data_IF_039582477537
#
_entry.id   IF_039582477537
#
_cell.length_a   1.000
_cell.length_b   1.000
_cell.length_c   1.000
_cell.angle_alpha   90.00
_cell.angle_beta   90.00
_cell.angle_gamma   90.00
#
_symmetry.space_group_name_H-M   'P 1'
#
loop_
_entity.id
_entity.type
_entity.pdbx_description
1 polymer ?
#
# COMPACT_ATOMS: atom_id res chain seq x y z
N UNK A 1 28.66 49.38 28.28
CA UNK A 1 29.71 48.78 28.41
C UNK A 1 29.56 47.60 28.05
N UNK A 2 31.26 46.87 27.56
CA UNK A 2 31.64 45.72 27.24
C UNK A 2 30.94 44.16 26.77
N UNK A 3 31.73 43.42 26.20
CA UNK A 3 33.07 43.25 25.28
C UNK A 3 33.14 41.91 24.68
N UNK A 4 33.24 42.03 23.13
CA UNK A 4 33.94 41.17 22.61
C UNK A 4 33.70 39.62 22.31
N UNK A 5 33.48 38.75 20.94
CA UNK A 5 33.43 37.97 20.34
C UNK A 5 34.38 36.86 20.45
N UNK A 6 34.55 35.44 20.09
CA UNK A 6 35.08 34.92 18.99
C UNK A 6 35.02 33.61 19.30
N UNK A 7 35.02 33.07 17.72
CA UNK A 7 35.69 32.04 16.88
C UNK A 7 35.34 30.46 17.07
N UNK A 8 35.56 29.19 16.44
CA UNK A 8 36.39 29.44 15.00
C UNK A 8 35.77 28.51 13.72
N UNK A 9 36.11 28.91 12.69
CA UNK A 9 35.97 27.62 11.66
C UNK A 9 37.10 26.53 11.26
N UNK A 10 37.05 25.62 11.16
CA UNK A 10 37.97 24.80 10.36
C UNK A 10 37.56 24.39 9.20
N UNK A 11 38.88 25.28 8.11
CA UNK A 11 38.99 25.12 6.99
C UNK A 11 40.10 23.36 6.96
N UNK A 12 39.71 22.71 5.91
CA UNK A 12 40.91 21.80 5.54
C UNK A 12 41.37 21.68 4.21
N UNK A 13 42.18 22.03 3.31
CA UNK A 13 42.51 22.50 2.08
C UNK A 13 43.71 21.17 1.30
N UNK A 14 43.45 20.63 0.52
CA UNK A 14 44.43 20.78 -0.77
C UNK A 14 46.23 19.60 -0.73
N UNK A 15 46.40 18.73 -1.57
CA UNK A 15 47.07 18.72 -2.49
C UNK A 15 46.81 17.12 -2.99
N UNK A 16 46.59 17.02 -4.97
CA UNK A 16 47.75 17.35 -5.61
C UNK A 16 48.60 16.05 -5.56
N UNK A 17 48.69 15.46 -6.74
CA UNK A 17 49.53 15.61 -7.85
C UNK A 17 48.89 14.84 -9.21
N UNK A 18 49.28 15.46 -9.95
CA UNK A 18 49.15 15.01 -11.49
C UNK A 18 50.47 14.22 -12.16
N UNK A 19 50.11 13.54 -13.41
CA UNK A 19 50.74 12.21 -14.60
C UNK A 19 52.15 13.35 -15.03
N UNK A 20 53.26 12.45 -14.71
CA UNK A 20 54.66 12.28 -15.63
C UNK A 20 54.71 11.03 -16.75
N UNK A 21 54.59 10.99 -17.97
CA UNK A 21 55.07 10.24 -19.11
C UNK A 21 56.53 10.42 -19.38
N UNK A 22 57.43 8.52 -18.88
CA UNK A 22 58.15 8.88 -18.73
C UNK A 22 58.97 7.36 -19.73
N UNK A 23 59.21 7.75 -21.43
CA UNK A 23 59.83 6.73 -21.97
C UNK A 23 60.52 5.88 -21.58
N UNK A 24 60.93 4.53 -22.66
CA UNK A 24 61.87 3.80 -22.53
C UNK A 24 62.36 2.49 -22.14
N UNK A 25 62.74 1.46 -22.55
CA UNK A 25 63.63 -0.02 -22.35
C UNK A 25 62.69 -1.43 -22.07
N UNK A 26 62.52 -2.08 -23.40
CA UNK A 26 63.20 -3.08 -23.35
C UNK A 26 62.29 -4.07 -22.80
N UNK A 27 62.07 -5.26 -23.45
CA UNK A 27 61.89 -7.06 -23.02
C UNK A 27 60.56 -7.24 -22.22
N UNK A 28 59.81 -8.05 -22.91
CA UNK A 28 58.94 -8.62 -22.36
C UNK A 28 59.08 -10.26 -21.48
N UNK A 29 58.51 -10.21 -20.85
CA UNK A 29 58.59 -11.72 -20.15
C UNK A 29 57.21 -12.20 -20.27
N UNK A 30 56.65 -13.70 -20.94
CA UNK A 30 55.14 -13.95 -20.64
C UNK A 30 55.07 -14.17 -19.44
N UNK A 31 54.09 -13.25 -18.93
CA UNK A 31 52.85 -13.64 -17.77
C UNK A 31 51.99 -14.29 -18.50
N UNK A 32 51.19 -15.55 -17.95
CA UNK A 32 50.31 -15.87 -18.33
C UNK A 32 49.03 -15.52 -17.76
N UNK A 33 48.24 -15.31 -18.77
CA UNK A 33 46.90 -14.07 -18.30
C UNK A 33 45.79 -15.15 -17.72
N UNK A 34 45.75 -14.49 -16.32
CA UNK A 34 44.91 -15.43 -15.22
C UNK A 34 44.26 -14.94 -15.68
N UNK A 35 43.21 -16.26 -15.43
CA UNK A 35 41.44 -16.02 -15.95
C UNK A 35 40.75 -15.05 -15.29
N UNK A 36 39.72 -14.15 -15.77
CA UNK A 36 38.83 -13.49 -14.85
C UNK A 36 38.55 -14.34 -13.68
N UNK A 37 38.68 -14.34 -12.75
CA UNK A 37 38.18 -15.22 -11.63
C UNK A 37 36.37 -14.33 -11.16
N UNK A 38 35.54 -15.15 -11.33
CA UNK A 38 33.89 -14.92 -11.59
C UNK A 38 33.83 -14.33 -10.28
N UNK A 39 33.57 -13.21 -9.73
CA UNK A 39 32.92 -12.73 -8.58
C UNK A 39 31.58 -13.37 -8.07
N UNK A 40 31.44 -14.03 -6.72
CA UNK A 40 29.91 -14.82 -6.68
C UNK A 40 28.96 -13.74 -6.77
N UNK A 41 28.12 -13.53 -7.77
CA UNK A 41 26.77 -12.89 -7.89
C UNK A 41 26.52 -13.04 -6.92
N UNK A 42 26.06 -12.39 -6.04
CA UNK A 42 25.32 -12.38 -4.48
C UNK A 42 23.64 -12.13 -5.07
N UNK A 43 23.16 -13.50 -5.25
CA UNK A 43 21.39 -13.47 -5.56
C UNK A 43 21.00 -13.70 -4.23
N UNK A 44 20.29 -12.06 -4.21
CA UNK A 44 19.51 -11.52 -2.73
C UNK A 44 18.43 -12.03 -3.30
N UNK A 45 18.25 -13.26 -2.55
CA UNK A 45 16.66 -14.21 -1.94
C UNK A 45 15.61 -12.80 -1.97
N UNK A 46 15.04 -12.54 -3.08
CA UNK A 46 13.71 -11.61 -2.67
C UNK A 46 12.83 -12.82 -2.28
N UNK A 47 12.60 -12.11 -1.11
CA UNK A 47 11.32 -13.09 -0.30
C UNK A 47 10.24 -12.74 -1.11
N UNK A 48 10.15 -13.87 -1.58
CA UNK A 48 9.04 -13.71 -2.62
C UNK A 48 7.65 -14.43 -1.96
N UNK A 49 7.26 -13.35 -1.19
CA UNK A 49 5.33 -13.28 -0.73
C UNK A 49 4.73 -13.55 -1.73
N UNK A 50 3.67 -14.64 -1.11
CA UNK A 50 3.06 -15.59 -2.48
C UNK A 50 2.37 -14.89 -3.06
N UNK A 51 1.94 -14.71 -4.32
CA UNK A 51 1.19 -13.70 -5.21
C UNK A 51 -0.24 -14.36 -4.42
N UNK A 52 -0.93 -13.17 -4.51
CA UNK A 52 -2.28 -13.81 -3.90
C UNK A 52 -2.55 -14.26 -5.30
N UNK A 53 -4.02 -15.73 -5.01
CA UNK A 53 -4.45 -16.41 -5.92
C UNK A 53 -5.56 -15.89 -6.06
N UNK A 54 -6.23 -15.22 -5.38
CA UNK A 54 -7.65 -14.16 -5.82
C UNK A 54 -7.65 -13.14 -5.97
N UNK A 55 -8.32 -12.16 -6.15
CA UNK A 55 -8.01 -10.88 -6.41
C UNK A 55 -9.17 -10.40 -6.48
N UNK A 56 -9.80 -9.82 -5.71
CA UNK A 56 -11.18 -8.27 -5.85
C UNK A 56 -10.70 -7.07 -6.16
N UNK A 57 -10.80 -6.31 -7.60
CA UNK A 57 -10.35 -4.98 -8.32
C UNK A 57 -11.96 -4.44 -8.14
N UNK A 58 -12.72 -5.15 -8.34
CA UNK A 58 -14.20 -4.71 -8.42
C UNK A 58 -14.31 -4.45 -10.09
N UNK A 59 -13.49 -3.97 -11.22
CA UNK A 59 -13.82 -3.59 -12.33
C UNK A 59 -15.11 -4.56 -13.19
N UNK A 60 -15.08 -5.96 -12.56
CA UNK A 60 -16.44 -6.47 -13.12
C UNK A 60 -17.98 -5.86 -12.70
N UNK A 61 -18.00 -5.18 -11.84
CA UNK A 61 -19.05 -4.24 -11.32
C UNK A 61 -19.54 -3.26 -12.30
N UNK A 62 -20.88 -3.18 -12.57
CA UNK A 62 -20.96 -1.92 -12.97
C UNK A 62 -21.46 -1.04 -12.08
N UNK A 63 -20.56 0.07 -11.91
CA UNK A 63 -21.04 0.94 -10.66
C UNK A 63 -21.31 2.32 -11.37
N UNK A 64 -21.71 3.21 -10.63
CA UNK A 64 -22.22 4.65 -10.87
C UNK A 64 -21.43 5.51 -9.89
N UNK A 65 -21.66 7.27 -10.79
CA UNK A 65 -20.40 7.87 -10.26
C UNK A 65 -20.88 8.51 -8.76
N UNK A 66 -21.89 7.69 -7.78
CA UNK A 66 -22.60 8.44 -7.17
C UNK A 66 -23.25 7.82 -6.22
N UNK A 67 -22.75 8.17 -5.36
CA UNK A 67 -23.46 7.19 -3.62
C UNK A 67 -24.95 6.83 -3.72
N UNK A 68 -26.02 7.74 -4.34
CA UNK A 68 -27.33 7.91 -4.03
C UNK A 68 -27.84 7.12 -5.32
N UNK A 69 -26.84 6.38 -6.14
CA UNK A 69 -27.53 5.50 -7.50
C UNK A 69 -26.88 4.24 -7.06
N UNK A 70 -26.49 3.84 -5.65
CA UNK A 70 -25.65 2.26 -5.12
C UNK A 70 -26.12 2.34 -4.13
N UNK A 71 -26.13 0.95 -3.53
CA UNK A 71 -25.70 0.29 -2.29
C UNK A 71 -24.60 0.24 -1.65
N UNK A 72 -24.57 0.07 -0.11
CA UNK A 72 -24.05 -1.17 0.22
C UNK A 72 -23.21 -2.28 -0.25
N UNK A 73 -21.75 -2.73 -0.84
CA UNK A 73 -21.56 -3.96 -1.43
C UNK A 73 -21.75 -4.88 -0.14
N UNK A 74 -22.61 -5.95 -0.79
CA UNK A 74 -22.84 -7.48 0.25
C UNK A 74 -21.94 -8.57 0.29
N UNK A 75 -21.14 -8.56 -1.18
CA UNK A 75 -20.54 -9.56 -1.85
C UNK A 75 -19.76 -9.53 -2.82
N UNK A 76 -18.56 -9.99 -2.79
CA UNK A 76 -17.84 -10.51 -4.48
C UNK A 76 -17.53 -12.27 -4.27
N UNK A 77 -18.12 -12.85 -5.16
CA UNK A 77 -17.79 -14.47 -4.86
C UNK A 77 -17.97 -14.87 -3.86
N UNK A 78 -17.05 -15.17 -3.23
CA UNK A 78 -17.05 -15.70 -1.70
C UNK A 78 -16.74 -15.13 -0.39
N UNK A 79 -16.54 -13.76 -1.14
CA UNK A 79 -15.64 -12.74 0.24
C UNK A 79 -17.44 -11.61 -0.12
N UNK A 80 -17.80 -11.77 1.89
CA UNK A 80 -18.80 -10.82 2.08
C UNK A 80 -18.11 -9.50 2.57
N UNK A 81 -19.12 -8.60 2.51
CA UNK A 81 -18.68 -6.82 2.77
C UNK A 81 -20.02 -6.61 3.97
N UNK A 82 -19.51 -6.14 5.20
CA UNK A 82 -20.45 -5.61 6.37
C UNK A 82 -20.62 -4.35 6.89
N UNK A 83 -21.29 -3.81 7.05
CA UNK A 83 -21.27 -2.15 7.66
C UNK A 83 -21.20 -3.10 9.20
N UNK A 84 -22.05 -1.94 10.30
CA UNK A 84 -21.86 -2.16 11.22
C UNK A 84 -23.11 -3.11 11.45
N UNK A 85 -22.86 -4.02 12.50
CA UNK A 85 -24.46 -4.93 12.76
C UNK A 85 -25.43 -4.02 13.58
N UNK A 86 -25.24 -3.02 13.89
CA UNK A 86 -26.14 -2.15 14.38
C UNK A 86 -26.60 -1.13 13.15
N UNK A 87 -26.48 -1.35 11.98
CA UNK A 87 -26.28 -0.36 11.21
C UNK A 87 -26.19 -1.27 9.61
N UNK A 88 -26.88 -2.00 9.19
CA UNK A 88 -26.72 -3.24 8.18
C UNK A 88 -26.90 -2.64 6.99
N UNK A 89 -27.03 -1.27 6.52
CA UNK A 89 -27.22 -0.79 5.09
C UNK A 89 -26.09 -0.17 5.58
N UNK A 90 -25.34 0.06 6.34
CA UNK A 90 -23.71 1.22 6.01
C UNK A 90 -22.80 0.35 5.68
N UNK A 91 -21.73 0.56 5.12
CA UNK A 91 -20.87 -0.05 4.60
C UNK A 91 -19.86 0.50 3.41
N UNK A 92 -19.16 -0.04 2.78
CA UNK A 92 -18.79 0.62 1.63
C UNK A 92 -19.23 -0.31 0.43
N UNK A 93 -19.43 1.08 -0.65
CA UNK A 93 -20.14 0.86 -2.06
C UNK A 93 -18.90 1.16 -3.26
N UNK A 94 -19.75 0.31 -4.18
CA UNK A 94 -18.52 0.94 -5.62
C UNK A 94 -18.96 1.55 -6.25
N UNK A 95 -18.20 2.26 -6.71
CA UNK A 95 -18.17 3.64 -7.71
C UNK A 95 -17.04 3.00 -8.59
N UNK A 96 -17.39 3.96 -9.67
CA UNK A 96 -16.37 3.86 -10.50
C UNK A 96 -15.60 5.24 -10.65
N UNK A 97 -14.06 5.51 -11.38
CA UNK A 97 -13.15 6.40 -11.41
C UNK A 97 -13.43 7.61 -10.88
N UNK A 98 -15.07 7.88 -11.92
CA UNK A 98 -15.48 9.06 -12.11
C UNK A 98 -16.31 10.08 -10.83
N UNK A 99 -16.09 9.29 -9.99
CA UNK A 99 -16.59 9.39 -8.47
C UNK A 99 -15.90 10.47 -7.85
N UNK A 100 -15.08 11.19 -8.03
CA UNK A 100 -13.87 12.41 -7.56
C UNK A 100 -13.48 12.29 -6.10
N UNK A 101 -13.09 10.89 -6.16
CA UNK A 101 -11.84 10.86 -4.76
C UNK A 101 -10.82 11.17 -4.93
N UNK A 102 -10.25 11.85 -5.93
CA UNK A 102 -8.59 12.17 -6.32
C UNK A 102 -7.56 11.56 -6.05
N UNK A 103 -7.74 10.18 -6.04
CA UNK A 103 -6.93 9.21 -5.79
C UNK A 103 -5.98 8.40 -7.26
N UNK A 104 -4.95 7.88 -7.13
CA UNK A 104 -3.96 7.34 -7.99
C UNK A 104 -3.80 5.40 -7.87
N UNK A 105 -3.42 5.04 -8.30
CA UNK A 105 -2.80 3.29 -8.37
C UNK A 105 -3.70 2.47 -7.95
N UNK A 106 -5.16 3.13 -8.30
CA UNK A 106 -6.33 1.73 -8.20
C UNK A 106 -5.95 0.75 -9.56
N UNK A 107 -7.28 -0.27 -9.29
CA UNK A 107 -7.35 -0.53 -10.72
C UNK A 107 -8.41 -0.44 -11.32
N UNK A 108 -8.45 0.13 -12.82
CA UNK A 108 -9.56 1.01 -13.29
C UNK A 108 -10.62 -0.06 -13.75
N UNK A 109 -11.96 -0.07 -13.91
CA UNK A 109 -12.33 1.12 -13.93
C UNK A 109 -13.05 1.40 -12.25
N UNK A 110 -12.95 0.79 -11.08
CA UNK A 110 -13.81 0.90 -10.30
C UNK A 110 -12.80 0.46 -8.76
N UNK A 111 -13.60 1.18 -7.55
CA UNK A 111 -13.07 0.52 -6.63
C UNK A 111 -14.07 0.58 -5.26
N UNK A 112 -13.89 0.27 -4.18
CA UNK A 112 -14.93 0.34 -2.85
C UNK A 112 -14.23 1.74 -2.44
N UNK A 113 -16.11 2.58 -2.17
CA UNK A 113 -15.36 4.14 -2.19
C UNK A 113 -16.45 4.22 -0.43
N UNK A 114 -15.68 4.95 0.66
CA UNK A 114 -16.23 5.33 1.83
C UNK A 114 -16.33 6.95 1.33
N UNK A 115 -17.77 7.43 2.01
CA UNK A 115 -18.16 9.16 2.13
C UNK A 115 -19.12 9.32 3.69
N UNK A 116 -18.91 9.23 4.68
CA UNK A 116 -19.62 9.33 5.71
C UNK A 116 -20.40 10.53 5.99
N UNK A 117 -20.17 11.51 4.69
CA UNK A 117 -21.32 12.73 5.26
C UNK A 117 -22.00 12.41 3.70
N UNK A 118 -22.87 11.22 2.93
CA UNK A 118 -23.39 11.00 1.75
C UNK A 118 -24.27 9.83 2.24
N UNK A 119 -25.60 9.90 1.64
CA UNK A 119 -26.48 8.85 1.65
C UNK A 119 -26.46 7.89 0.57
N UNK A 120 -26.71 6.36 0.70
CA UNK A 120 -27.11 5.98 -0.43
C UNK A 120 -28.67 5.24 -0.95
N UNK A 121 -28.26 4.31 -2.21
CA UNK A 121 -29.98 4.54 -2.64
C UNK A 121 -30.83 3.89 -1.54
N UNK A 122 -30.24 3.09 -0.53
CA UNK A 122 -30.87 2.50 0.33
C UNK A 122 -31.17 3.35 1.66
N UNK A 123 -30.94 4.44 1.98
CA UNK A 123 -30.76 5.02 3.18
C UNK A 123 -29.59 4.99 3.62
N UNK A 124 -28.90 3.84 3.40
CA UNK A 124 -27.47 3.39 4.55
C UNK A 124 -26.22 4.52 4.26
N UNK A 125 -25.48 4.98 4.79
CA UNK A 125 -24.22 5.47 4.95
C UNK A 125 -22.55 4.72 4.91
N UNK A 126 -22.02 5.23 3.22
CA UNK A 126 -20.66 4.70 2.98
C UNK A 126 -19.97 4.96 4.02
N UNK A 127 -19.79 4.33 5.28
CA UNK A 127 -18.94 4.69 6.41
C UNK A 127 -18.30 3.59 7.13
N UNK A 128 -17.42 3.64 7.86
CA UNK A 128 -16.78 2.42 8.91
C UNK A 128 -17.86 2.60 10.25
N UNK A 129 -17.90 1.22 10.61
CA UNK A 129 -17.16 -0.03 10.42
C UNK A 129 -17.32 -0.46 9.15
N UNK A 130 -16.49 -1.13 8.82
CA UNK A 130 -16.40 -2.27 7.34
C UNK A 130 -16.03 -3.60 7.80
N UNK A 131 -16.41 -4.95 7.60
CA UNK A 131 -15.51 -6.16 7.70
C UNK A 131 -15.95 -6.93 6.88
N UNK A 132 -14.58 -7.65 6.30
CA UNK A 132 -14.51 -8.14 4.69
C UNK A 132 -14.18 -9.38 5.81
N UNK A 133 -15.01 -10.60 5.06
CA UNK A 133 -15.22 -11.94 5.32
C UNK A 133 -15.02 -12.68 4.27
N UNK A 134 -13.82 -13.46 4.53
CA UNK A 134 -13.32 -14.62 3.46
C UNK A 134 -14.67 -15.71 4.18
N UNK A 135 -14.47 -17.01 3.31
CA UNK A 135 -15.23 -17.72 3.38
C UNK A 135 -14.59 -19.08 4.33
N UNK A 136 -13.72 -18.82 3.95
CA UNK A 136 -12.56 -19.63 5.06
C UNK A 136 -11.47 -18.79 5.85
N UNK A 137 -10.89 -19.56 6.81
CA UNK A 137 -9.32 -18.69 6.91
C UNK A 137 -8.69 -18.68 5.89
N UNK A 138 -7.89 -17.81 5.39
CA UNK A 138 -7.11 -17.59 4.55
C UNK A 138 -5.28 -16.89 5.18
N UNK A 139 -4.30 -17.51 4.41
CA UNK A 139 -3.09 -17.56 5.10
C UNK A 139 -2.51 -15.84 4.85
N UNK A 140 -3.04 -15.50 3.93
CA UNK A 140 -2.53 -14.38 3.85
C UNK A 140 -3.21 -13.28 2.61
N UNK A 141 -3.48 -11.71 3.51
CA UNK A 141 -4.14 -10.65 2.87
C UNK A 141 -3.46 -9.58 2.43
N UNK A 142 -3.67 -9.07 1.44
CA UNK A 142 -3.16 -7.87 1.18
C UNK A 142 -4.75 -6.51 0.42
N UNK A 143 -4.48 -5.58 0.75
CA UNK A 143 -5.50 -4.40 -0.31
C UNK A 143 -4.73 -3.40 -0.28
N UNK A 144 -5.41 -2.58 -1.24
CA UNK A 144 -4.65 -1.11 -1.59
C UNK A 144 -5.94 0.01 -1.03
N UNK A 145 -5.25 1.07 -0.27
CA UNK A 145 -5.96 1.80 0.62
C UNK A 145 -5.75 3.18 0.59
N UNK A 146 -6.38 4.20 0.27
CA UNK A 146 -5.87 5.54 -0.19
C UNK A 146 -7.09 6.74 0.05
N UNK A 147 -6.67 7.73 -0.18
CA UNK A 147 -7.79 9.42 -0.22
C UNK A 147 -7.10 10.29 -0.83
N UNK A 148 -7.83 10.89 -1.91
CA UNK A 148 -7.13 12.35 -2.48
C UNK A 148 -8.08 13.14 -1.30
N UNK A 149 -8.91 13.21 -0.84
CA UNK A 149 -9.68 14.08 -0.41
C UNK A 149 -8.96 14.03 1.51
N UNK A 150 -9.16 12.92 2.26
CA UNK A 150 -8.60 13.21 3.46
C UNK A 150 -7.42 12.40 3.15
N UNK A 151 -6.54 13.34 2.49
CA UNK A 151 -4.61 12.99 3.09
C UNK A 151 -4.46 13.18 4.08
N UNK A 152 -3.23 12.02 4.91
CA UNK A 152 -3.25 12.70 6.23
C UNK A 152 -4.13 12.00 7.39
N UNK A 153 -4.86 11.86 6.49
CA UNK A 153 -6.02 10.88 8.07
C UNK A 153 -5.84 9.46 7.87
N UNK A 154 -6.23 8.86 9.16
CA UNK A 154 -5.86 7.57 9.66
C UNK A 154 -7.46 6.59 9.27
N UNK A 155 -6.83 5.47 9.06
CA UNK A 155 -7.63 4.34 9.09
C UNK A 155 -6.96 3.38 10.01
N UNK A 156 -7.96 2.81 10.74
CA UNK A 156 -7.65 1.56 11.88
C UNK A 156 -8.52 0.22 11.37
N UNK A 157 -7.38 -0.81 11.19
CA UNK A 157 -7.27 -2.26 10.53
C UNK A 157 -6.87 -3.29 11.55
N UNK A 158 -7.92 -4.41 12.08
CA UNK A 158 -7.29 -5.61 12.26
C UNK A 158 -8.24 -6.63 11.37
N UNK A 159 -6.44 -7.60 11.28
CA UNK A 159 -6.94 -8.57 10.96
C UNK A 159 -6.96 -9.70 11.80
N UNK A 160 -8.20 -10.79 11.52
CA UNK A 160 -8.83 -11.47 12.93
C UNK A 160 -8.39 -13.08 12.16
N UNK A 161 -7.96 -14.01 12.98
CA UNK A 161 -8.39 -15.31 12.97
C UNK A 161 -7.95 -16.45 13.91
N UNK A 162 -7.27 -17.43 13.55
CA UNK A 162 -7.16 -18.54 14.19
C UNK A 162 -5.83 -18.19 15.37
N UNK A 163 -4.46 -17.26 14.64
CA UNK A 163 -3.23 -16.63 15.31
C UNK A 163 -3.53 -15.52 15.83
N UNK A 164 -5.31 -15.22 16.59
CA UNK A 164 -5.34 -13.88 16.70
C UNK A 164 -5.43 -12.31 15.95
N UNK A 165 -5.20 -11.88 16.66
CA UNK A 165 -5.45 -10.40 15.88
C UNK A 165 -4.25 -9.83 15.34
N UNK A 166 -4.35 -8.72 14.48
CA UNK A 166 -3.03 -8.41 13.47
C UNK A 166 -3.57 -6.37 13.76
N UNK A 167 -3.17 -5.47 14.16
CA UNK A 167 -3.44 -4.10 14.20
C UNK A 167 -2.74 -3.63 13.21
N UNK A 168 -3.73 -2.61 12.30
CA UNK A 168 -3.01 -1.97 11.37
C UNK A 168 -3.28 -0.55 11.33
N UNK A 169 -2.80 0.63 11.32
CA UNK A 169 -2.76 2.11 11.79
C UNK A 169 -2.15 2.61 10.38
N UNK A 170 -3.11 3.15 8.96
CA UNK A 170 -2.43 3.31 8.10
C UNK A 170 -3.30 5.03 7.89
N UNK A 171 -1.97 5.74 7.28
CA UNK A 171 -2.13 7.30 7.33
C UNK A 171 -2.14 6.74 5.65
N UNK A 172 -3.38 7.66 5.16
CA UNK A 172 -3.67 7.96 3.96
C UNK A 172 -3.07 8.71 2.76
N UNK A 173 -2.92 8.86 2.02
CA UNK A 173 -2.29 9.43 0.64
C UNK A 173 -3.09 9.28 -0.54
N UNK A 174 -3.01 10.17 -1.25
CA UNK A 174 -3.60 9.74 -2.66
C UNK A 174 -3.42 8.79 -3.58
N UNK A 175 -2.02 8.45 -3.51
CA UNK A 175 -1.55 7.18 -3.96
C UNK A 175 -1.81 6.01 -2.71
N UNK A 176 -2.88 5.10 -3.60
CA UNK A 176 -2.96 3.99 -2.82
C UNK A 176 -1.50 2.95 -2.45
N UNK A 177 -1.92 2.52 -1.26
CA UNK A 177 -0.31 1.97 -0.42
C UNK A 177 -1.54 0.73 -0.09
N UNK A 178 -0.59 -0.54 -0.21
CA UNK A 178 -0.44 -1.77 -0.34
C UNK A 178 -0.78 -2.25 1.24
N UNK A 179 -1.31 -2.05 2.29
CA UNK A 179 -1.27 -3.38 3.44
C UNK A 179 -1.28 -4.32 3.01
N UNK A 180 -0.52 -5.36 4.13
CA UNK A 180 -0.48 -6.70 3.68
C UNK A 180 -0.40 -7.16 5.65
N UNK A 181 -1.43 -8.56 5.68
CA UNK A 181 -1.79 -8.93 7.17
C UNK A 181 -0.93 -10.28 6.47
N UNK A 182 -0.08 -10.66 7.58
CA UNK A 182 0.83 -11.72 7.40
C UNK A 182 0.59 -13.03 8.61
N UNK A 183 -0.73 -12.90 9.31
CA UNK A 183 -1.39 -13.96 9.87
C UNK A 183 -2.56 -14.43 9.31
N UNK A 184 -2.54 -15.92 9.67
CA UNK A 184 -4.11 -16.44 8.87
C UNK A 184 -5.43 -15.93 9.21
N UNK A 185 -6.22 -15.29 8.42
CA UNK A 185 -7.19 -14.15 8.63
C UNK A 185 -8.67 -14.89 8.41
N UNK A 186 -9.84 -15.07 9.02
CA UNK A 186 -11.07 -15.37 8.50
C UNK A 186 -11.75 -13.76 8.31
N UNK A 187 -11.29 -12.80 8.38
CA UNK A 187 -11.76 -11.45 8.18
C UNK A 187 -10.75 -10.39 8.36
N UNK A 188 -10.96 -9.34 7.90
CA UNK A 188 -10.59 -7.57 7.85
C UNK A 188 -11.48 -6.83 8.42
N UNK A 189 -11.39 -6.32 9.76
CA UNK A 189 -12.07 -5.25 10.00
C UNK A 189 -11.49 -3.62 10.21
N UNK A 190 -12.12 -2.78 9.34
CA UNK A 190 -12.01 -1.50 9.05
C UNK A 190 -12.57 -1.00 10.22
N UNK A 191 -12.24 -0.39 10.87
CA UNK A 191 -12.80 -0.18 12.61
C UNK A 191 -13.30 1.35 12.74
N UNK A 192 -12.42 2.23 12.48
CA UNK A 192 -12.48 3.77 12.50
C UNK A 192 -11.20 4.69 11.86
N UNK A 193 -11.65 5.42 11.27
CA UNK A 193 -10.75 6.35 10.39
C UNK A 193 -11.58 8.02 9.72
N UNK A 194 -10.61 8.06 8.46
CA UNK A 194 -10.61 9.04 7.39
C UNK A 194 -12.72 8.66 7.54
N UNK A 195 -13.30 9.75 6.64
CA UNK A 195 -14.65 9.84 6.28
C UNK A 195 -14.81 9.25 4.81
N UNK A 196 -13.63 9.96 4.20
CA UNK A 196 -13.75 9.66 2.64
C UNK A 196 -11.97 8.75 2.41
N UNK A 197 -12.46 7.83 1.76
CA UNK A 197 -11.33 6.92 1.32
C UNK A 197 -11.54 5.72 0.28
N UNK A 198 -11.12 5.16 -0.06
CA UNK A 198 -11.18 3.94 -0.99
C UNK A 198 -10.40 2.65 -0.81
N UNK A 199 -11.00 1.49 -1.48
CA UNK A 199 -9.99 0.54 -1.04
C UNK A 199 -10.18 0.06 -2.40
N UNK A 200 -9.14 -1.03 -2.51
CA UNK A 200 -9.17 -1.76 -3.78
C UNK A 200 -7.75 -2.58 -3.87
N UNK A 201 -8.10 -3.78 -4.74
CA UNK A 201 -7.19 -4.93 -4.74
C UNK A 201 -7.17 -5.46 -3.93
N UNK A 202 -7.65 -6.24 -3.10
CA UNK A 202 -8.04 -7.15 -2.20
C UNK A 202 -7.62 -8.00 -2.64
N UNK A 203 -6.55 -8.67 -2.52
CA UNK A 203 -5.71 -10.50 -2.72
C UNK A 203 -5.64 -11.20 -2.01
N UNK A 204 -5.93 -12.35 -1.19
CA UNK A 204 -5.95 -12.99 -0.42
C UNK A 204 -5.37 -14.72 -1.35
N UNK A 205 -5.01 -15.49 -0.13
CA UNK A 205 -4.35 -17.38 -0.61
C UNK A 205 -5.41 -17.71 0.69
N UNK A 206 -5.78 -18.75 -0.20
CA UNK A 206 -6.29 -19.82 0.75
C UNK A 206 -5.56 -20.82 1.20
#
# INVERSE_FOLDING_TARGET
MNRTLLTAAALLTLAGTTFANGIAGGVSPNQAQAAPQATPKVVVAQDIAPQATNLINFDTITAPDLFISTTALVSVGTVQFNGSSTQPLDGGAVLNSSSNFSVTGYSAPNFLAFNCNTTMADGGVPRLPEVIRFASEVSQVSLKIGSGIDVGAKVTMFGIGSQGVEKKVVTLAAALKTIKFSKPLTHVMMSAGACKFVVDDIGFVN
#
